data_IF_900784173097
#
_entry.id   IF_900784173097
#
_cell.length_a   1.000
_cell.length_b   1.000
_cell.length_c   1.000
_cell.angle_alpha   90.00
_cell.angle_beta   90.00
_cell.angle_gamma   90.00
#
_symmetry.space_group_name_H-M   'P 1'
#
loop_
_entity.id
_entity.type
_entity.pdbx_description
1 polymer ?
#
# COMPACT_ATOMS: atom_id res chain seq x y z
N UNK A 1 -4.93 59.54 4.09
CA UNK A 1 -5.94 58.19 3.46
C UNK A 1 -4.97 56.86 4.18
N UNK A 2 -6.02 56.63 4.91
CA UNK A 2 -5.60 55.20 5.68
C UNK A 2 -6.41 54.17 5.22
N UNK A 3 -5.58 53.26 4.35
CA UNK A 3 -6.59 52.21 3.77
C UNK A 3 -7.22 50.96 4.76
N UNK A 4 -8.60 51.25 5.16
CA UNK A 4 -9.09 50.39 6.19
C UNK A 4 -9.97 49.12 5.46
N UNK A 5 -8.73 48.16 5.53
CA UNK A 5 -9.21 46.72 5.24
C UNK A 5 -9.65 46.15 6.38
N UNK A 6 -10.95 46.28 6.18
CA UNK A 6 -12.02 45.50 7.23
C UNK A 6 -11.15 44.08 7.82
N UNK A 7 -10.98 43.84 9.26
CA UNK A 7 -10.71 42.78 10.18
C UNK A 7 -11.69 41.61 9.20
N UNK A 8 -13.06 41.96 9.02
CA UNK A 8 -13.81 41.08 8.28
C UNK A 8 -13.65 40.11 7.27
N UNK A 9 -12.84 40.89 6.06
CA UNK A 9 -12.06 40.26 5.11
C UNK A 9 -10.83 39.42 5.08
N UNK A 10 -10.46 39.64 6.39
CA UNK A 10 -9.40 39.09 6.52
C UNK A 10 -9.16 37.21 7.17
N UNK A 11 -10.69 37.43 8.13
CA UNK A 11 -10.68 36.26 8.70
C UNK A 11 -11.86 35.29 7.85
N UNK A 12 -12.53 35.87 6.97
CA UNK A 12 -12.73 35.19 5.61
C UNK A 12 -11.64 34.70 4.72
N UNK A 13 -11.09 35.22 4.92
CA UNK A 13 -9.87 34.88 3.82
C UNK A 13 -8.81 33.80 4.25
N UNK A 14 -8.54 33.94 6.08
CA UNK A 14 -8.03 32.43 6.74
C UNK A 14 -8.55 30.98 6.69
N UNK A 15 -10.08 31.74 7.33
CA UNK A 15 -11.45 30.34 6.63
C UNK A 15 -11.65 29.59 5.24
N UNK A 16 -11.51 30.41 4.24
CA UNK A 16 -11.26 29.51 3.11
C UNK A 16 -9.98 29.22 2.26
N UNK A 17 -8.83 29.53 3.10
CA UNK A 17 -7.30 29.28 2.76
C UNK A 17 -7.84 27.36 2.77
N UNK A 18 -7.73 27.73 4.45
CA UNK A 18 -8.35 26.38 5.42
C UNK A 18 -9.15 25.35 4.66
N UNK A 19 -10.10 25.71 4.11
CA UNK A 19 -10.95 24.70 3.55
C UNK A 19 -10.73 24.47 2.13
N UNK A 20 -9.68 24.89 1.40
CA UNK A 20 -9.19 24.62 0.44
C UNK A 20 -7.88 23.67 0.46
N UNK A 21 -7.37 23.95 1.22
CA UNK A 21 -5.99 23.08 1.95
C UNK A 21 -6.66 21.55 2.21
N UNK A 22 -7.53 21.67 2.78
CA UNK A 22 -8.33 20.70 3.78
C UNK A 22 -8.71 19.58 2.85
N UNK A 23 -9.56 20.06 1.55
CA UNK A 23 -10.05 19.90 0.21
C UNK A 23 -9.27 18.88 -0.56
N UNK A 24 -7.90 19.84 -0.85
CA UNK A 24 -6.41 19.76 -1.47
C UNK A 24 -5.98 18.26 -0.82
N UNK A 25 -6.13 17.78 0.31
CA UNK A 25 -5.05 17.03 1.36
C UNK A 25 -6.57 16.08 1.27
N UNK A 26 -7.69 15.98 0.93
CA UNK A 26 -8.64 15.24 1.33
C UNK A 26 -8.92 14.51 -0.28
N UNK A 27 -8.68 15.02 -0.95
CA UNK A 27 -8.65 14.21 -2.39
C UNK A 27 -7.39 13.83 -2.90
N UNK A 28 -5.79 13.87 -2.62
CA UNK A 28 -4.54 13.66 -2.47
C UNK A 28 -4.61 12.44 -1.44
N UNK A 29 -5.75 12.04 -0.28
CA UNK A 29 -5.70 10.94 0.62
C UNK A 29 -6.63 9.76 -0.38
N UNK A 30 -7.56 10.24 -0.91
CA UNK A 30 -8.57 9.46 -1.96
C UNK A 30 -7.47 8.46 -3.26
N UNK A 31 -6.30 9.49 -3.35
CA UNK A 31 -5.79 9.43 -4.38
C UNK A 31 -4.12 8.50 -3.90
N UNK A 32 -3.93 8.77 -2.65
CA UNK A 32 -2.92 7.19 -2.21
C UNK A 32 -3.59 6.24 -1.87
N UNK A 33 -2.63 5.10 -2.24
CA UNK A 33 -2.76 4.32 -1.59
C UNK A 33 -2.10 4.14 -0.55
N UNK A 34 -2.68 3.70 0.76
CA UNK A 34 -2.60 3.37 1.77
C UNK A 34 -1.83 1.44 2.31
N UNK A 35 -0.50 1.36 2.23
CA UNK A 35 0.10 0.05 2.01
C UNK A 35 0.56 -0.29 3.53
N UNK A 36 0.52 -1.24 4.07
CA UNK A 36 1.62 -1.80 4.99
C UNK A 36 2.60 -2.70 4.84
N UNK A 37 3.58 -2.76 5.57
CA UNK A 37 4.91 -3.58 5.20
C UNK A 37 4.85 -4.70 4.16
N UNK A 38 4.37 -5.56 4.85
CA UNK A 38 4.32 -7.28 3.90
C UNK A 38 3.34 -7.14 2.60
N UNK A 39 2.53 -6.35 3.07
CA UNK A 39 1.91 -5.88 1.33
C UNK A 39 2.06 -5.55 0.76
N UNK A 40 3.84 -5.14 0.63
CA UNK A 40 4.30 -4.16 -0.36
C UNK A 40 4.84 -5.67 -1.59
N UNK A 41 5.07 -6.98 -0.72
CA UNK A 41 5.68 -8.18 -1.67
C UNK A 41 4.78 -8.86 -1.26
N UNK A 42 3.10 -9.11 -0.55
CA UNK A 42 2.39 -10.08 -1.33
C UNK A 42 1.54 -9.46 -2.24
N UNK A 43 1.25 -8.13 -2.51
CA UNK A 43 1.15 -8.02 -3.84
C UNK A 43 1.89 -8.11 -5.21
N UNK A 44 3.23 -8.30 -5.30
CA UNK A 44 3.85 -9.08 -6.27
C UNK A 44 3.67 -10.28 -6.45
N UNK A 45 3.12 -11.16 -4.98
CA UNK A 45 2.60 -12.33 -5.15
C UNK A 45 1.18 -12.80 -5.76
N UNK A 46 0.67 -11.72 -5.78
CA UNK A 46 -0.75 -11.47 -6.20
C UNK A 46 -1.45 -12.86 -7.28
N UNK A 47 -2.18 -13.44 -7.24
CA UNK A 47 -3.12 -14.36 -8.18
C UNK A 47 -4.06 -14.70 -7.82
N UNK A 48 -5.14 -13.60 -7.79
CA UNK A 48 -6.30 -13.78 -7.48
C UNK A 48 -6.91 -14.51 -6.39
N UNK A 49 -5.89 -14.71 -5.10
CA UNK A 49 -6.63 -15.54 -4.35
C UNK A 49 -6.78 -14.28 -2.75
N UNK A 50 -7.62 -14.63 -1.79
CA UNK A 50 -7.67 -13.77 -0.63
C UNK A 50 -8.25 -14.52 0.70
N UNK A 51 -9.10 -13.71 1.41
CA UNK A 51 -10.16 -14.26 2.37
C UNK A 51 -11.22 -14.73 2.18
N UNK A 52 -11.76 -13.71 1.33
CA UNK A 52 -13.01 -14.14 0.59
C UNK A 52 -13.03 -13.13 -1.14
N UNK A 53 -14.11 -13.69 -1.68
CA UNK A 53 -14.19 -12.86 -2.93
C UNK A 53 -14.35 -11.58 -2.84
N UNK A 54 -15.04 -11.05 -1.87
CA UNK A 54 -14.26 -9.54 -1.70
C UNK A 54 -13.13 -9.20 -1.32
N UNK A 55 -12.22 -9.74 -0.16
CA UNK A 55 -11.24 -9.26 -0.04
C UNK A 55 -10.16 -9.75 -1.19
N UNK A 56 -10.55 -10.73 -2.29
CA UNK A 56 -9.83 -10.78 -3.23
C UNK A 56 -9.96 -9.61 -4.46
N UNK A 57 -11.37 -9.57 -4.59
CA UNK A 57 -11.73 -8.17 -5.58
C UNK A 57 -10.99 -6.93 -5.24
N UNK A 58 -11.03 -6.76 -4.09
CA UNK A 58 -10.67 -5.26 -3.51
C UNK A 58 -9.06 -5.34 -3.93
N UNK A 59 -8.09 -6.46 -3.92
CA UNK A 59 -6.67 -6.53 -3.96
C UNK A 59 -6.93 -6.86 -4.81
N UNK A 60 -7.76 -7.32 -6.14
CA UNK A 60 -7.06 -6.93 -7.46
C UNK A 60 -7.57 -5.42 -7.89
N UNK A 61 -8.15 -4.88 -7.78
CA UNK A 61 -8.55 -3.68 -8.09
C UNK A 61 -7.09 -2.55 -7.06
N UNK A 62 -6.38 -3.31 -6.03
CA UNK A 62 -5.63 -2.45 -5.53
C UNK A 62 -4.78 -2.80 -6.79
N UNK A 63 -4.02 -4.06 -6.65
CA UNK A 63 -3.54 -4.35 -8.20
C UNK A 63 -3.08 -4.06 -9.45
N UNK A 64 -4.68 -4.06 -10.03
CA UNK A 64 -4.16 -3.10 -11.18
C UNK A 64 -4.53 -2.06 -11.35
N UNK A 65 -4.57 -0.92 -10.37
CA UNK A 65 -4.38 0.15 -10.44
C UNK A 65 -2.77 0.43 -10.40
N UNK A 66 -1.86 -0.04 -9.52
CA UNK A 66 -0.74 -0.33 -9.45
C UNK A 66 0.03 -0.74 -10.60
N UNK A 67 -0.10 -1.76 -11.14
CA UNK A 67 0.20 -1.99 -12.43
C UNK A 67 -0.08 -0.90 -13.64
N UNK A 68 -1.27 -0.76 -13.38
CA UNK A 68 -1.37 0.51 -14.73
C UNK A 68 -0.88 1.89 -14.29
N UNK A 69 -0.92 2.32 -13.31
CA UNK A 69 -0.75 3.55 -13.24
C UNK A 69 0.73 3.66 -12.00
N UNK A 70 1.62 3.04 -12.38
CA UNK A 70 2.98 3.04 -11.60
C UNK A 70 3.35 4.17 -10.83
N UNK A 71 2.91 5.40 -10.61
CA UNK A 71 3.23 6.25 -10.42
C UNK A 71 2.04 6.93 -9.34
N UNK A 72 1.39 5.99 -9.24
CA UNK A 72 0.43 5.97 -8.03
C UNK A 72 0.97 6.61 -6.89
N UNK A 73 0.68 7.30 -5.77
CA UNK A 73 1.14 7.41 -4.82
C UNK A 73 1.08 6.39 -3.53
N UNK A 74 1.93 5.60 -2.86
CA UNK A 74 1.22 4.73 -1.70
C UNK A 74 1.88 5.59 -0.55
N UNK A 75 1.09 5.39 0.59
CA UNK A 75 1.84 5.81 1.84
C UNK A 75 1.68 4.65 2.57
N UNK A 76 3.10 4.66 3.51
CA UNK A 76 3.19 4.00 4.30
C UNK A 76 2.69 3.79 5.68
N UNK A 77 1.84 2.82 6.02
CA UNK A 77 1.03 2.57 7.11
C UNK A 77 1.54 1.93 8.24
N UNK A 78 1.22 2.21 9.41
CA UNK A 78 1.28 0.73 10.36
C UNK A 78 -0.04 0.48 10.42
N UNK A 79 -0.35 -1.00 10.86
CA UNK A 79 -1.65 -1.76 11.10
C UNK A 79 -2.46 -1.82 9.77
N UNK A 80 -3.91 -2.14 9.89
CA UNK A 80 -4.56 -2.16 8.80
C UNK A 80 -4.77 -1.32 7.74
N UNK A 81 -4.84 -1.72 7.03
CA UNK A 81 -4.66 -0.49 5.31
C UNK A 81 -5.43 -0.97 4.45
N UNK A 82 -5.40 -0.17 3.50
CA UNK A 82 -6.90 -0.12 2.83
C UNK A 82 -7.32 -1.50 2.28
N UNK A 83 -6.13 -2.54 1.71
CA UNK A 83 -5.85 -3.96 1.80
C UNK A 83 -7.16 -4.94 2.39
N UNK A 84 -7.40 -4.27 3.61
CA UNK A 84 -7.21 -5.05 4.93
C UNK A 84 -9.25 -4.41 4.92
N UNK A 85 -9.47 -3.22 4.14
CA UNK A 85 -10.94 -3.03 3.77
C UNK A 85 -11.97 -3.31 3.79
N UNK A 86 -11.74 -4.38 2.95
CA UNK A 86 -12.92 -5.43 2.71
C UNK A 86 -12.42 -6.94 3.55
N UNK A 87 -11.84 -7.37 4.63
CA UNK A 87 -11.47 -8.53 5.45
C UNK A 87 -13.26 -8.70 5.72
N UNK A 88 -13.47 -9.98 5.39
CA UNK A 88 -14.91 -10.69 5.82
C UNK A 88 -15.35 -10.39 7.59
N UNK A 89 -16.42 -10.10 7.63
CA UNK A 89 -17.39 -9.80 8.57
C UNK A 89 -17.50 -11.12 9.38
N UNK A 90 -16.94 -10.81 10.76
CA UNK A 90 -17.19 -12.25 11.39
C UNK A 90 -16.65 -13.16 11.93
N UNK A 91 -14.83 -12.95 10.91
CA UNK A 91 -13.99 -13.55 10.99
C UNK A 91 -12.81 -12.70 12.13
N UNK A 92 -12.26 -13.24 12.94
CA UNK A 92 -11.29 -12.82 13.62
C UNK A 92 -9.90 -12.00 13.07
N UNK A 93 -10.02 -10.84 12.82
CA UNK A 93 -9.23 -10.15 12.02
C UNK A 93 -7.80 -10.36 12.01
N UNK A 94 -7.06 -11.03 11.46
CA UNK A 94 -5.51 -11.72 11.09
C UNK A 94 -4.84 -10.35 11.08
N UNK A 95 -5.44 -9.42 10.17
CA UNK A 95 -4.43 -7.81 10.63
C UNK A 95 -3.91 -7.40 11.86
N UNK A 96 -4.69 -7.76 12.99
CA UNK A 96 -4.38 -7.08 13.76
C UNK A 96 -3.84 -7.60 15.51
N UNK A 97 -3.49 -8.55 14.33
CA UNK A 97 -2.05 -10.08 14.82
C UNK A 97 -0.91 -9.25 14.96
N UNK A 98 -0.07 -9.82 16.47
CA UNK A 98 1.46 -8.72 16.32
C UNK A 98 2.42 -9.58 15.64
N UNK A 99 2.13 -10.96 15.74
CA UNK A 99 2.80 -11.56 14.31
C UNK A 99 2.76 -10.88 12.95
N UNK A 100 1.87 -10.38 12.57
CA UNK A 100 1.64 -9.58 11.58
C UNK A 100 2.42 -7.68 11.24
N UNK A 101 2.47 -7.74 12.52
CA UNK A 101 3.17 -6.53 13.02
C UNK A 101 4.73 -6.74 12.53
N UNK A 102 5.25 -7.97 13.10
CA UNK A 102 6.69 -8.17 12.80
C UNK A 102 6.88 -8.34 11.28
N UNK A 103 6.15 -9.19 10.92
CA UNK A 103 6.33 -9.40 9.15
C UNK A 103 5.99 -7.92 8.64
N UNK A 104 5.80 -6.59 8.97
CA UNK A 104 5.62 -5.43 8.28
C UNK A 104 6.82 -5.01 8.46
N UNK A 105 7.49 -5.00 9.73
CA UNK A 105 8.89 -4.43 10.62
C UNK A 105 9.81 -5.30 9.47
N UNK A 106 10.19 -6.09 9.66
CA UNK A 106 10.98 -7.07 8.62
C UNK A 106 10.64 -6.88 7.03
N UNK A 107 9.87 -6.28 6.41
CA UNK A 107 10.04 -6.30 5.32
C UNK A 107 10.30 -4.61 5.10
N UNK A 108 9.60 -3.59 6.22
CA UNK A 108 9.97 -2.33 6.11
C UNK A 108 11.18 -2.15 6.34
N UNK A 109 11.99 -2.41 7.13
CA UNK A 109 13.22 -2.95 7.02
C UNK A 109 14.79 -3.25 6.50
N UNK A 110 13.71 -4.16 5.88
CA UNK A 110 14.53 -4.74 4.19
C UNK A 110 14.36 -3.45 3.40
N UNK A 111 13.75 -3.02 2.89
CA UNK A 111 13.36 -2.42 1.84
C UNK A 111 13.87 -0.38 2.38
N UNK A 112 14.11 -0.22 3.93
CA UNK A 112 14.43 1.10 4.02
C UNK A 112 13.66 2.00 4.01
N UNK A 113 12.12 1.33 4.05
CA UNK A 113 11.15 2.08 4.71
C UNK A 113 11.03 2.64 5.95
N UNK A 114 10.22 3.68 6.30
CA UNK A 114 9.42 3.82 7.55
C UNK A 114 8.29 4.58 7.52
N UNK A 115 7.16 4.14 8.07
CA UNK A 115 5.42 4.64 8.97
C UNK A 115 5.29 6.25 8.19
N UNK A 116 4.97 6.60 7.46
CA UNK A 116 4.37 8.20 6.96
C UNK A 116 5.17 8.63 5.81
N UNK A 117 6.15 7.40 5.25
CA UNK A 117 6.57 7.95 3.75
C UNK A 117 5.60 7.95 2.54
N UNK A 118 5.68 8.42 2.20
CA UNK A 118 5.21 8.28 0.59
C UNK A 118 5.75 8.57 -0.53
N UNK A 119 5.66 7.78 -1.45
CA UNK A 119 6.13 7.46 -2.42
C UNK A 119 5.52 6.66 -3.98
N UNK A 120 6.03 7.00 -5.17
CA UNK A 120 5.52 6.90 -6.37
C UNK A 120 5.23 4.89 -5.89
N UNK A 121 4.61 4.35 -6.53
CA UNK A 121 4.77 2.94 -6.28
C UNK A 121 6.18 2.11 -7.36
N UNK A 122 6.54 2.63 -8.52
CA UNK A 122 7.52 2.71 -8.94
C UNK A 122 8.94 2.46 -7.71
N UNK A 123 9.28 3.70 -7.24
CA UNK A 123 10.10 3.81 -6.09
C UNK A 123 10.20 2.37 -5.62
N UNK A 124 8.77 1.80 -4.82
CA UNK A 124 8.64 0.70 -3.84
C UNK A 124 9.43 -0.77 -5.01
N UNK A 125 8.94 -0.73 -5.77
CA UNK A 125 9.42 -2.07 -7.17
C UNK A 125 10.82 -1.85 -7.23
N UNK A 126 11.52 -0.52 -7.20
CA UNK A 126 13.15 -0.49 -7.58
C UNK A 126 13.67 -0.99 -6.08
N UNK A 127 13.25 -0.57 -4.94
CA UNK A 127 13.69 -0.96 -3.98
C UNK A 127 13.67 -2.72 -3.41
N UNK A 128 12.51 -2.77 -4.40
CA UNK A 128 12.47 -4.78 -4.14
C UNK A 128 13.22 -5.30 -5.11
N UNK A 129 13.49 -4.49 -6.33
CA UNK A 129 14.65 -4.64 -7.34
C UNK A 129 16.00 -5.07 -6.58
N UNK A 130 15.98 -3.98 -6.09
CA UNK A 130 17.56 -3.93 -5.94
C UNK A 130 17.55 -4.22 -4.22
N UNK A 131 16.67 -4.82 -3.51
CA UNK A 131 17.03 -5.04 -2.00
C UNK A 131 16.62 -6.62 -1.87
N UNK A 132 15.79 -6.94 -2.53
CA UNK A 132 15.42 -8.32 -2.41
C UNK A 132 15.21 -9.40 -3.12
N UNK A 133 15.95 -10.66 -2.56
CA UNK A 133 15.99 -12.03 -3.07
C UNK A 133 14.77 -12.96 -3.07
N UNK A 134 14.51 -13.57 -3.78
CA UNK A 134 12.69 -14.59 -3.23
C UNK A 134 13.39 -15.49 -2.38
N UNK A 135 14.22 -15.45 -1.94
CA UNK A 135 14.86 -16.38 -0.65
C UNK A 135 14.46 -16.06 0.44
N UNK A 136 14.75 -14.77 -0.05
CA UNK A 136 14.18 -13.54 1.44
C UNK A 136 12.45 -13.83 2.06
N UNK A 137 11.75 -14.39 1.33
CA UNK A 137 10.90 -14.65 1.59
C UNK A 137 10.54 -15.76 3.15
N UNK A 138 11.52 -16.45 3.10
CA UNK A 138 11.37 -17.69 4.07
C UNK A 138 11.57 -16.88 5.33
N UNK A 139 12.49 -15.94 5.28
CA UNK A 139 12.67 -15.20 6.76
C UNK A 139 11.62 -13.98 6.67
N UNK A 140 11.64 -13.07 6.02
CA UNK A 140 10.42 -12.17 5.73
C UNK A 140 9.59 -12.31 6.12
N UNK A 141 8.64 -13.54 5.15
CA UNK A 141 6.98 -14.01 5.39
C UNK A 141 6.99 -15.48 6.39
N UNK A 142 7.91 -15.74 7.45
CA UNK A 142 7.82 -17.13 7.71
C UNK A 142 6.58 -17.49 9.03
N UNK A 143 5.84 -16.54 8.90
CA UNK A 143 5.06 -17.55 9.97
C UNK A 143 3.66 -16.72 8.95
N UNK A 144 3.79 -15.98 7.53
CA UNK A 144 2.71 -16.16 6.77
C UNK A 144 2.23 -17.57 6.46
N UNK A 145 0.71 -17.50 6.31
CA UNK A 145 -0.17 -18.88 5.69
C UNK A 145 -0.20 -19.00 4.31
N UNK A 146 0.11 -17.48 3.74
CA UNK A 146 0.30 -17.86 2.02
C UNK A 146 1.82 -18.19 1.47
N UNK A 147 3.13 -18.40 2.34
CA UNK A 147 4.06 -18.66 2.33
C UNK A 147 4.59 -20.12 1.26
N UNK A 148 3.44 -20.69 1.67
CA UNK A 148 3.72 -22.37 1.30
C UNK A 148 3.15 -22.56 -0.01
N UNK A 149 2.65 -21.71 -0.77
CA UNK A 149 2.34 -21.56 -2.22
C UNK A 149 3.09 -21.45 -3.34
N UNK A 150 4.53 -20.69 -2.84
CA UNK A 150 5.59 -20.05 -3.37
C UNK A 150 5.34 -18.85 -4.50
N UNK A 151 3.80 -17.57 -4.34
CA UNK A 151 3.46 -17.06 -5.06
C UNK A 151 4.61 -15.98 -4.82
N UNK A 152 4.61 -15.55 -3.91
CA UNK A 152 5.72 -14.42 -3.03
C UNK A 152 7.59 -14.23 -3.40
N UNK A 153 7.41 -15.85 -3.71
CA UNK A 153 9.00 -15.79 -4.35
C UNK A 153 8.84 -15.88 -5.60
N UNK A 154 8.07 -16.09 -6.33
CA UNK A 154 7.89 -15.85 -7.94
C UNK A 154 7.78 -14.47 -7.99
N UNK A 155 6.63 -13.46 -7.05
CA UNK A 155 6.52 -12.39 -7.48
C UNK A 155 7.51 -11.45 -7.59
N UNK A 156 8.88 -11.93 -6.05
CA UNK A 156 9.89 -11.06 -6.07
C UNK A 156 10.74 -11.52 -7.25
N UNK A 157 10.44 -12.84 -7.79
CA UNK A 157 11.82 -13.22 -9.00
C UNK A 157 11.62 -12.19 -10.43
N UNK A 158 10.25 -11.96 -10.40
CA UNK A 158 9.59 -11.45 -11.70
C UNK A 158 10.17 -10.36 -11.82
N UNK A 159 10.23 -9.58 -10.22
CA UNK A 159 10.26 -7.59 -10.08
C UNK A 159 12.15 -8.02 -10.40
N UNK A 160 12.61 -9.42 -9.82
CA UNK A 160 14.19 -8.88 -9.81
C UNK A 160 15.12 -9.04 -11.01
N UNK A 161 14.20 -9.79 -11.76
CA UNK A 161 14.39 -10.04 -13.51
C UNK A 161 14.03 -9.14 -14.18
N UNK A 162 13.37 -7.76 -13.60
CA UNK A 162 13.28 -6.95 -14.73
C UNK A 162 12.00 -6.73 -14.98
N UNK A 163 11.36 -7.79 -14.81
CA UNK A 163 9.84 -8.02 -15.21
C UNK A 163 9.03 -6.76 -14.71
N UNK A 164 7.65 -6.38 -14.93
CA UNK A 164 6.47 -5.67 -14.66
C UNK A 164 5.76 -6.93 -13.80
N UNK A 165 4.71 -6.29 -12.66
CA UNK A 165 3.53 -7.57 -12.47
C UNK A 165 2.53 -7.50 -13.34
N UNK A 166 2.92 -8.77 -13.81
CA UNK A 166 1.61 -9.91 -14.89
C UNK A 166 0.54 -9.23 -14.62
N UNK A 167 -0.17 -9.25 -15.83
CA UNK A 167 -1.57 -9.83 -15.79
C UNK A 167 -1.95 -10.82 -14.63
N UNK A 168 -3.33 -10.61 -14.32
CA UNK A 168 -3.75 -11.57 -13.55
C UNK A 168 -4.71 -12.80 -14.16
N UNK A 169 -4.44 -13.89 -13.39
CA UNK A 169 -5.27 -15.15 -14.26
C UNK A 169 -6.66 -14.76 -14.52
N UNK A 170 -7.06 -15.38 -15.50
CA UNK A 170 -8.73 -15.01 -15.97
C UNK A 170 -9.34 -16.01 -14.35
N UNK A 171 -9.97 -15.47 -13.48
CA UNK A 171 -10.49 -16.40 -12.53
C UNK A 171 -11.99 -16.35 -13.33
N UNK A 172 -12.11 -17.74 -14.18
CA UNK A 172 -13.19 -18.25 -14.79
C UNK A 172 -13.42 -19.61 -13.67
#
# INVERSE_FOLDING_TARGET
MPNFISRSCILIGIALKDARSERAREERLNLTIRLRGHHLLCLLGFRGMGYSEAYAANMANVYNRLKDEPDTAVTIVQGPDDLCACFPIGVEPHCENESVTELDGNVLRKLGLHVGLDMPWTDVIERVRGGVEPEDIHTLCHTCQWRSYGVCEAGVRTIKSGQWLPALPDNR
#
